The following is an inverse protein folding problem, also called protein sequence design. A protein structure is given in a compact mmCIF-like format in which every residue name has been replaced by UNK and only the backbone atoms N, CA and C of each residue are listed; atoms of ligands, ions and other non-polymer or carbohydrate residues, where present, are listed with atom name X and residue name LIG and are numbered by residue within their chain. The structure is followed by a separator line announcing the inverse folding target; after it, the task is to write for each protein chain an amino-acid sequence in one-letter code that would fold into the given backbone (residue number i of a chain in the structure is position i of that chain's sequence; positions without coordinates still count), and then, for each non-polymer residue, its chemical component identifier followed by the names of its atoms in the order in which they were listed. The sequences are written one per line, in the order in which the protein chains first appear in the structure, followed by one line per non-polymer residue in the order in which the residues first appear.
data_IF_312772569184
#
_entry.id   IF_312772569184
#
_cell.length_a   1.000
_cell.length_b   1.000
_cell.length_c   1.000
_cell.angle_alpha   90.00
_cell.angle_beta   90.00
_cell.angle_gamma   90.00
#
_symmetry.space_group_name_H-M   'P 1'
#
loop_
_entity.id
_entity.type
_entity.pdbx_description
1 polymer ?
#
# COMPACT_ATOMS: atom_id res chain seq x y z
N UNK A 1 1.48 20.81 3.00
CA UNK A 1 0.44 20.28 2.60
C UNK A 1 0.78 18.50 1.95
N UNK A 2 0.60 17.03 2.93
CA UNK A 2 1.01 16.16 1.93
C UNK A 2 -0.03 15.77 1.20
N UNK A 3 0.89 15.59 -0.36
CA UNK A 3 -0.37 15.56 -0.98
C UNK A 3 -0.95 14.15 -1.09
N UNK A 4 -0.58 13.12 -0.82
CA UNK A 4 -1.39 12.31 -0.34
C UNK A 4 -1.40 11.53 1.19
N UNK A 5 -2.66 10.63 1.73
CA UNK A 5 -2.47 10.17 2.85
C UNK A 5 -1.17 9.16 3.11
N UNK A 6 -0.52 9.43 3.89
CA UNK A 6 0.66 8.66 4.39
C UNK A 6 0.57 8.12 5.50
N UNK A 7 0.66 6.43 5.46
CA UNK A 7 0.72 5.37 6.10
C UNK A 7 1.55 5.68 7.44
N UNK A 8 1.93 4.92 8.45
CA UNK A 8 3.04 4.95 9.34
C UNK A 8 3.87 3.90 8.57
N UNK A 9 5.22 4.37 9.14
CA UNK A 9 6.47 3.58 8.59
C UNK A 9 6.77 2.31 9.27
N UNK A 10 6.64 1.27 8.82
CA UNK A 10 6.33 0.13 9.20
C UNK A 10 7.76 -0.70 9.87
N UNK A 11 9.12 0.19 9.42
CA UNK A 11 10.13 0.08 10.04
C UNK A 11 10.40 1.24 11.49
N UNK A 12 9.28 1.64 11.50
CA UNK A 12 9.68 2.82 12.89
C UNK A 12 9.50 1.76 14.31
N UNK A 13 10.75 1.94 14.84
CA UNK A 13 10.39 0.78 16.43
C UNK A 13 9.00 1.34 17.06
N UNK A 14 8.64 0.61 17.57
CA UNK A 14 7.27 0.55 18.84
C UNK A 14 7.34 0.11 19.84
N UNK A 15 6.91 0.49 20.74
CA UNK A 15 6.91 0.14 22.39
C UNK A 15 6.56 -1.91 22.30
N UNK A 16 5.60 -2.60 21.27
CA UNK A 16 5.48 -3.60 21.19
C UNK A 16 5.06 -3.45 20.12
N UNK A 17 4.94 -4.41 18.77
CA UNK A 17 6.24 -4.79 18.57
C UNK A 17 7.76 -4.45 18.48
N UNK A 18 8.91 -5.04 17.86
CA UNK A 18 10.26 -3.87 17.49
C UNK A 18 9.50 -3.35 16.39
N UNK A 19 9.25 -3.83 15.51
CA UNK A 19 8.70 -3.22 14.42
C UNK A 19 8.05 -4.01 13.58
N UNK A 20 6.94 -3.06 13.01
CA UNK A 20 5.88 -4.00 12.05
C UNK A 20 6.44 -4.84 11.07
N UNK A 21 7.34 -4.61 10.62
CA UNK A 21 7.86 -5.39 9.60
C UNK A 21 8.43 -6.61 9.76
N UNK A 22 9.01 -6.63 11.31
CA UNK A 22 9.05 -8.38 11.98
C UNK A 22 8.55 -9.03 12.11
N UNK A 23 6.77 -8.67 12.21
CA UNK A 23 5.80 -9.64 11.79
C UNK A 23 5.73 -10.27 10.41
N UNK A 24 6.46 -9.67 9.33
CA UNK A 24 6.54 -10.74 7.99
C UNK A 24 7.40 -11.08 7.56
N UNK A 25 7.11 -12.12 7.56
CA UNK A 25 8.44 -13.15 7.05
C UNK A 25 8.95 -13.14 5.79
N UNK A 26 10.24 -13.20 5.87
CA UNK A 26 11.35 -13.22 4.51
C UNK A 26 10.35 -13.69 3.22
N UNK A 27 9.74 -14.44 3.29
CA UNK A 27 9.25 -15.56 1.96
C UNK A 27 7.75 -14.92 1.80
N UNK A 28 7.10 -13.79 2.58
CA UNK A 28 5.53 -13.40 2.91
C UNK A 28 5.32 -13.12 0.82
N UNK A 29 4.39 -13.05 0.34
CA UNK A 29 4.08 -12.65 -0.98
C UNK A 29 3.80 -11.21 -0.85
N UNK A 30 3.55 -10.59 0.20
CA UNK A 30 3.58 -9.36 0.00
C UNK A 30 4.79 -8.23 -0.46
N UNK A 31 6.15 -8.93 0.05
CA UNK A 31 7.22 -8.21 -0.26
C UNK A 31 7.47 -8.56 -1.61
N UNK A 32 7.27 -9.18 -2.33
CA UNK A 32 7.26 -9.03 -3.96
C UNK A 32 6.15 -8.05 -4.62
N UNK A 33 4.83 -7.87 -3.87
CA UNK A 33 3.99 -6.83 -4.41
C UNK A 33 4.60 -5.62 -4.09
N UNK A 34 4.74 -5.05 -2.80
CA UNK A 34 5.60 -4.30 -2.22
C UNK A 34 6.33 -3.82 -4.08
N UNK A 35 7.53 -4.68 -3.59
CA UNK A 35 8.66 -3.82 -5.09
C UNK A 35 8.33 -3.96 -6.16
N UNK A 36 7.14 -4.84 -6.39
CA UNK A 36 6.67 -4.92 -8.00
C UNK A 36 6.05 -3.91 -8.20
N UNK A 37 5.06 -3.33 -7.26
CA UNK A 37 4.43 -1.88 -7.45
C UNK A 37 4.93 -0.87 -7.24
N UNK A 38 6.27 -0.89 -6.56
CA UNK A 38 6.85 0.86 -6.32
C UNK A 38 7.18 0.89 -7.46
N UNK A 39 8.14 -0.63 -8.59
CA UNK A 39 8.76 -0.40 -9.15
C UNK A 39 7.68 0.60 -10.76
N UNK A 40 6.75 0.46 -10.11
CA UNK A 40 5.98 0.45 -11.27
C UNK A 40 5.49 2.15 -11.75
N UNK A 41 5.53 3.08 -13.07
CA UNK A 41 5.06 3.90 -13.34
C UNK A 41 3.70 4.05 -13.72
N UNK A 42 3.08 4.72 -12.68
CA UNK A 42 1.53 4.84 -12.48
C UNK A 42 1.28 5.37 -13.16
N UNK A 43 1.92 6.65 -13.30
CA UNK A 43 1.05 8.08 -14.56
C UNK A 43 1.37 7.12 -16.12
N UNK A 44 2.66 6.55 -16.40
CA UNK A 44 2.37 6.01 -17.53
C UNK A 44 1.47 5.13 -17.94
N UNK A 45 1.67 4.11 -16.95
CA UNK A 45 0.25 3.09 -17.12
C UNK A 45 -1.23 3.71 -17.00
N UNK A 46 -1.58 5.13 -16.88
CA UNK A 46 -2.78 5.61 -17.32
C UNK A 46 -3.66 5.64 -15.90
N UNK A 47 -3.16 5.87 -14.66
CA UNK A 47 -3.45 6.03 -13.62
C UNK A 47 -3.73 7.44 -12.93
N UNK A 48 -4.89 8.48 -13.43
CA UNK A 48 -5.07 9.65 -13.28
C UNK A 48 -4.83 10.58 -12.23
N UNK A 49 -5.01 9.54 -10.92
CA UNK A 49 -5.22 10.47 -9.28
C UNK A 49 -4.01 9.65 -9.15
N UNK A 50 -2.58 9.75 -9.72
CA UNK A 50 -1.27 10.13 -9.07
C UNK A 50 -0.96 11.39 -8.86
N UNK A 51 -1.09 12.03 -9.85
CA UNK A 51 -1.45 13.75 -9.38
C UNK A 51 -2.61 14.11 -8.23
N UNK A 52 -2.31 14.59 -7.30
CA UNK A 52 -2.72 15.06 -6.27
C UNK A 52 -3.94 16.32 -6.27
N UNK A 53 -5.16 15.88 -5.82
CA UNK A 53 -5.69 17.43 -6.26
C UNK A 53 -5.65 18.32 -5.25
N UNK A 54 -5.30 19.55 -5.74
CA UNK A 54 -4.77 21.00 -5.31
C UNK A 54 -5.97 21.48 -4.04
N UNK A 55 -7.22 20.67 -3.70
CA UNK A 55 -7.80 21.02 -2.59
C UNK A 55 -8.62 20.00 -2.69
N UNK A 56 -8.95 20.28 -0.87
CA UNK A 56 -9.57 19.14 -0.56
C UNK A 56 -8.90 17.88 0.63
N UNK A 57 -9.30 16.93 0.88
CA UNK A 57 -8.95 16.08 1.77
C UNK A 57 -8.32 15.25 0.68
N UNK A 58 -6.75 14.95 1.16
CA UNK A 58 -5.82 13.98 0.78
C UNK A 58 -6.13 12.79 0.33
N UNK A 59 -5.92 12.31 -0.83
CA UNK A 59 -6.54 10.91 -1.44
C UNK A 59 -5.56 10.03 -0.48
N UNK A 60 -5.68 8.31 -0.69
CA UNK A 60 -4.76 7.72 -0.71
C UNK A 60 -4.09 7.51 -2.13
N UNK A 61 -2.67 6.76 -1.77
CA UNK A 61 -1.82 6.97 -3.11
C UNK A 61 -2.39 5.88 -4.51
N UNK A 62 -2.46 5.97 -5.14
CA UNK A 62 -3.09 4.44 -5.99
C UNK A 62 -2.30 3.65 -6.19
N UNK A 63 -0.76 3.66 -5.53
CA UNK A 63 -0.03 2.58 -5.51
C UNK A 63 -0.34 1.70 -4.07
N UNK A 64 -0.85 2.35 -3.37
CA UNK A 64 -1.18 1.84 -1.88
C UNK A 64 -2.67 0.55 -2.02
N UNK A 65 -3.68 0.91 -3.32
CA UNK A 65 -4.64 0.70 -3.91
C UNK A 65 -4.19 -0.53 -4.08
N UNK A 66 -3.82 -0.36 -5.56
CA UNK A 66 -2.94 -1.58 -5.87
C UNK A 66 -2.19 -2.75 -5.27
N UNK A 67 -1.33 -2.08 -4.62
CA UNK A 67 -0.91 -3.20 -3.65
C UNK A 67 -1.73 -4.43 -2.78
N UNK A 68 -3.00 -3.61 -2.17
CA UNK A 68 -4.23 -4.17 -1.61
C UNK A 68 -4.76 -4.70 -2.32
N UNK A 69 -5.22 -4.58 -3.95
CA UNK A 69 -5.77 -5.36 -5.02
C UNK A 69 -5.01 -6.26 -5.47
N UNK A 70 -4.14 -6.19 -5.16
CA UNK A 70 -2.87 -7.42 -6.13
C UNK A 70 -2.94 -8.70 -4.44
N UNK A 71 -2.84 -8.00 -3.31
CA UNK A 71 -2.92 -9.07 -2.39
C UNK A 71 -3.94 -9.58 -1.93
N UNK A 72 -5.15 -9.19 -2.31
CA UNK A 72 -6.46 -9.69 -2.17
C UNK A 72 -6.52 -10.92 -3.26
N UNK A 73 -5.95 -10.47 -4.47
CA UNK A 73 -6.19 -11.31 -5.88
C UNK A 73 -5.51 -12.41 -5.46
N UNK A 74 -4.44 -12.27 -5.17
CA UNK A 74 -3.02 -13.48 -4.75
C UNK A 74 -3.57 -14.38 -3.44
N UNK A 75 -4.57 -14.18 -2.85
CA UNK A 75 -5.22 -14.75 -1.61
C UNK A 75 -6.75 -15.16 -1.49
N UNK A 76 -7.05 -15.27 -3.16
CA UNK A 76 -8.43 -15.17 -3.57
C UNK A 76 -9.35 -14.05 -2.69
N UNK A 77 -9.19 -13.61 -2.46
CA UNK A 77 -10.40 -12.56 -0.84
C UNK A 77 -10.53 -11.35 -2.16
N UNK A 78 -12.14 -11.28 -2.24
CA UNK A 78 -13.01 -10.88 -3.44
C UNK A 78 -13.74 -9.42 -2.72
N UNK A 79 -13.61 -9.37 -1.00
CA UNK A 79 -14.38 -9.07 -0.28
C UNK A 79 -13.46 -7.97 0.48
N UNK A 80 -13.71 -6.81 0.07
CA UNK A 80 -12.99 -5.34 0.90
C UNK A 80 -12.74 -6.22 2.35
N UNK A 81 -14.21 -6.17 2.60
CA UNK A 81 -14.39 -6.33 4.52
C UNK A 81 -13.54 -7.25 5.03
N UNK A 82 -13.39 -8.75 4.03
CA UNK A 82 -12.96 -9.89 4.34
C UNK A 82 -11.34 -9.63 4.04
N UNK A 83 -10.83 -8.29 3.69
CA UNK A 83 -9.58 -8.41 3.28
C UNK A 83 -8.69 -7.62 4.89
N UNK A 84 -9.82 -6.62 5.01
CA UNK A 84 -9.91 -6.20 6.26
C UNK A 84 -9.45 -6.49 7.74
N UNK A 85 -10.17 -7.76 7.96
CA UNK A 85 -10.02 -8.33 8.86
C UNK A 85 -8.63 -10.00 8.69
#
# INVERSE_FOLDING_TARGET
MKPFIEGEDRNQSTLFPERLDDYVGTDNPVRIVDVFVDELDLNNLGFHRVEPLATGRPSYHPSILLKLYIYGYLKRIQSSRRLER
#
